data_IF_473089527068
#
_entry.id   IF_473089527068
#
_cell.length_a   1.000
_cell.length_b   1.000
_cell.length_c   1.000
_cell.angle_alpha   90.00
_cell.angle_beta   90.00
_cell.angle_gamma   90.00
#
_symmetry.space_group_name_H-M   'P 1'
#
loop_
_entity.id
_entity.type
_entity.pdbx_description
1 polymer ?
#
# COMPACT_ATOMS: atom_id res chain seq x y z
N UNK A 1 -4.77 10.67 10.71
CA UNK A 1 -4.93 11.15 9.21
C UNK A 1 -6.03 12.27 9.07
N UNK A 2 -5.35 13.23 8.59
CA UNK A 2 -6.58 14.59 8.71
C UNK A 2 -7.75 14.81 7.44
N UNK A 3 -8.16 13.47 6.97
CA UNK A 3 -8.82 13.46 5.91
C UNK A 3 -9.84 12.07 5.96
N UNK A 4 -11.20 11.72 5.79
CA UNK A 4 -11.55 10.69 5.57
C UNK A 4 -11.15 10.54 4.15
N UNK A 5 -11.33 9.17 3.93
CA UNK A 5 -11.17 8.55 3.00
C UNK A 5 -11.17 6.83 3.00
N UNK A 6 -12.07 5.88 2.01
CA UNK A 6 -12.39 4.59 1.86
C UNK A 6 -11.38 4.02 2.04
N UNK A 7 -11.72 2.41 2.07
CA UNK A 7 -10.22 1.33 1.68
C UNK A 7 -11.57 0.44 0.97
N UNK A 8 -10.95 -0.29 -0.04
CA UNK A 8 -11.89 -0.89 -0.79
C UNK A 8 -10.96 -2.35 -0.90
N UNK A 9 -11.81 -3.55 -0.46
CA UNK A 9 -11.19 -4.92 -0.78
C UNK A 9 -12.14 -5.67 -1.39
N UNK A 10 -11.65 -6.71 -2.10
CA UNK A 10 -12.66 -7.56 -3.84
C UNK A 10 -11.83 -8.45 -3.34
N UNK A 11 -12.76 -9.17 -3.38
CA UNK A 11 -12.24 -11.14 -3.37
C UNK A 11 -12.61 -11.81 -4.62
N UNK A 12 -11.84 -11.99 -5.72
CA UNK A 12 -12.53 -12.86 -7.23
C UNK A 12 -11.88 -14.09 -7.57
N UNK A 13 -12.62 -14.87 -7.37
CA UNK A 13 -12.10 -15.90 -8.39
C UNK A 13 -11.83 -15.87 -9.22
N UNK A 14 -10.39 -16.32 -9.86
CA UNK A 14 -9.81 -16.25 -11.22
C UNK A 14 -9.28 -17.54 -11.70
N UNK A 15 -10.11 -17.56 -12.41
CA UNK A 15 -10.48 -19.42 -13.05
C UNK A 15 -10.72 -20.19 -11.67
N UNK A 16 -10.15 -21.80 -12.52
CA UNK A 16 -10.16 -22.69 -11.28
C UNK A 16 -9.54 -22.94 -10.01
N UNK A 17 -7.92 -21.99 -10.43
CA UNK A 17 -6.80 -22.44 -9.26
C UNK A 17 -6.80 -21.20 -8.49
N UNK A 18 -7.36 -19.97 -8.95
CA UNK A 18 -7.10 -19.18 -8.55
C UNK A 18 -7.68 -17.91 -7.80
N UNK A 19 -7.30 -17.29 -6.34
CA UNK A 19 -7.96 -16.52 -6.23
C UNK A 19 -7.35 -14.95 -6.02
N UNK A 20 -7.99 -14.10 -6.59
CA UNK A 20 -7.44 -13.01 -6.70
C UNK A 20 -8.15 -12.41 -5.16
N UNK A 21 -7.19 -11.44 -4.77
CA UNK A 21 -7.51 -10.34 -3.41
C UNK A 21 -7.00 -8.94 -4.11
N UNK A 22 -7.98 -7.80 -4.29
CA UNK A 22 -7.36 -6.51 -4.26
C UNK A 22 -7.77 -5.42 -3.21
N UNK A 23 -7.21 -4.97 -3.24
CA UNK A 23 -6.97 -3.55 -2.11
C UNK A 23 -6.66 -2.40 -2.64
N UNK A 24 -7.83 -1.22 -2.33
CA UNK A 24 -7.76 -0.28 -3.25
C UNK A 24 -8.04 1.17 -2.02
N UNK A 25 -7.07 1.92 -2.40
CA UNK A 25 -7.56 2.98 -1.39
C UNK A 25 -8.05 4.33 -2.03
N UNK A 26 -8.20 5.31 -1.46
CA UNK A 26 -8.63 6.56 -1.92
C UNK A 26 -7.18 7.98 -2.16
N UNK A 27 -6.10 7.05 -1.75
CA UNK A 27 -4.86 8.23 -1.26
C UNK A 27 -4.76 8.82 -2.04
N UNK A 28 -3.31 9.76 -2.19
CA UNK A 28 -2.95 10.67 -3.67
C UNK A 28 -2.29 9.32 -4.54
N UNK A 29 -2.32 8.12 -4.34
CA UNK A 29 -1.62 7.26 -5.29
C UNK A 29 0.13 6.71 -4.95
N UNK A 30 0.83 6.41 -6.12
CA UNK A 30 2.37 6.02 -5.91
C UNK A 30 2.53 6.70 -7.14
N UNK A 31 3.81 7.11 -7.17
CA UNK A 31 4.66 7.34 -8.63
C UNK A 31 4.99 6.31 -8.85
N UNK A 32 5.21 6.27 -10.35
CA UNK A 32 6.03 5.24 -10.99
C UNK A 32 7.06 4.54 -10.78
N UNK A 33 8.14 5.62 -10.31
CA UNK A 33 9.29 4.88 -10.02
C UNK A 33 9.26 4.15 -8.55
N UNK A 34 8.10 4.46 -7.61
CA UNK A 34 8.02 4.14 -6.70
C UNK A 34 7.37 2.64 -6.46
N UNK A 35 6.67 2.25 -7.51
CA UNK A 35 5.53 1.55 -7.76
C UNK A 35 6.82 0.44 -8.74
N UNK A 36 7.63 0.47 -9.38
CA UNK A 36 8.37 -0.31 -9.63
C UNK A 36 9.32 -1.19 -8.82
N UNK A 37 9.39 -0.61 -7.55
CA UNK A 37 10.44 -0.90 -6.45
C UNK A 37 9.51 -1.43 -5.54
N UNK A 38 8.74 -1.29 -5.73
CA UNK A 38 7.29 -2.29 -4.87
C UNK A 38 7.69 -3.62 -4.51
N UNK A 39 8.10 -3.83 -2.94
CA UNK A 39 8.26 -5.46 -2.70
C UNK A 39 9.78 -5.28 -2.53
N UNK A 40 10.75 -4.44 -3.03
CA UNK A 40 12.18 -4.63 -3.08
C UNK A 40 12.26 -4.00 -1.21
N UNK A 41 13.22 -5.26 -0.47
CA UNK A 41 13.35 -5.21 0.88
C UNK A 41 14.00 -3.57 1.44
N UNK A 42 13.31 -2.63 2.36
CA UNK A 42 13.56 -1.38 2.45
C UNK A 42 12.98 -0.46 1.83
N UNK A 43 12.24 -0.44 1.26
CA UNK A 43 11.36 0.69 0.56
C UNK A 43 10.47 1.54 1.67
N UNK A 44 11.17 1.99 2.24
CA UNK A 44 9.93 2.82 3.14
C UNK A 44 9.61 4.18 2.67
N UNK A 45 8.63 4.42 2.28
CA UNK A 45 8.17 5.24 1.69
C UNK A 45 7.87 6.50 2.65
N UNK A 46 8.21 7.63 2.76
CA UNK A 46 8.77 8.97 3.51
C UNK A 46 8.01 9.20 4.87
N UNK A 47 6.97 9.22 4.36
CA UNK A 47 5.30 9.16 5.46
C UNK A 47 5.63 8.49 6.34
N UNK A 48 6.95 7.83 6.56
CA UNK A 48 6.74 7.01 8.46
C UNK A 48 8.42 7.33 8.56
N UNK A 49 9.08 8.10 7.97
CA UNK A 49 9.95 9.09 9.40
C UNK A 49 9.61 9.43 10.74
N UNK A 50 8.95 8.65 11.42
CA UNK A 50 8.76 9.40 12.82
C UNK A 50 8.71 8.09 13.94
N UNK A 51 8.86 6.75 13.45
CA UNK A 51 8.85 5.63 14.21
C UNK A 51 10.54 5.78 14.76
N UNK A 52 11.62 6.11 14.20
CA UNK A 52 12.96 5.52 14.96
C UNK A 52 13.82 6.63 16.06
N UNK A 53 12.72 7.91 15.98
CA UNK A 53 13.04 8.81 16.49
C UNK A 53 12.75 9.12 18.45
N UNK A 54 11.38 8.67 18.54
CA UNK A 54 10.69 8.28 20.06
C UNK A 54 11.46 7.13 20.81
N UNK A 55 12.21 6.94 20.46
CA UNK A 55 12.74 5.12 21.75
C UNK A 55 14.48 5.53 21.61
N UNK A 56 14.54 6.59 21.37
CA UNK A 56 16.47 6.85 21.60
C UNK A 56 16.68 7.95 22.41
#
# INVERSE_FOLDING_TARGET
MPRKGNVYVSIQRKGEEHIVISLRDEGCGMAEDKLKRLGEPFLYNERKRNWTWLNG
#
